data_IF_181773294005
#
_entry.id   IF_181773294005
#
_cell.length_a   1.000
_cell.length_b   1.000
_cell.length_c   1.000
_cell.angle_alpha   90.00
_cell.angle_beta   90.00
_cell.angle_gamma   90.00
#
_symmetry.space_group_name_H-M   'P 1'
#
loop_
_entity.id
_entity.type
_entity.pdbx_description
1 polymer ?
#
# COMPACT_ATOMS: atom_id res chain seq x y z
N UNK A 1 -3.16 -9.84 1.13
CA UNK A 1 -3.41 -9.41 -0.13
C UNK A 1 -3.05 -8.02 -0.55
N UNK A 2 -3.51 -6.81 -0.25
CA UNK A 2 -2.93 -5.18 -0.10
C UNK A 2 -1.84 -5.22 0.33
N UNK A 3 -1.51 -5.64 1.76
CA UNK A 3 -0.43 -5.41 2.83
C UNK A 3 1.23 -6.23 1.92
N UNK A 4 0.73 -7.28 1.47
CA UNK A 4 1.45 -7.84 0.27
C UNK A 4 2.29 -7.42 -0.75
N UNK A 5 1.17 -6.63 -1.26
CA UNK A 5 1.90 -5.85 -2.51
C UNK A 5 2.24 -4.32 -2.45
N UNK A 6 2.26 -3.82 -1.33
CA UNK A 6 2.78 -3.04 -0.70
C UNK A 6 3.83 -2.94 -0.05
N UNK A 7 4.26 -4.67 0.40
CA UNK A 7 5.33 -4.80 0.78
C UNK A 7 6.46 -5.22 -0.21
N UNK A 8 5.86 -5.83 -1.34
CA UNK A 8 6.36 -6.44 -2.74
C UNK A 8 7.29 -5.13 -3.12
N UNK A 9 6.34 -3.95 -3.36
CA UNK A 9 6.96 -2.77 -3.94
C UNK A 9 7.75 -1.98 -3.33
N UNK A 10 7.70 -2.30 -2.12
CA UNK A 10 9.34 -1.64 -0.90
C UNK A 10 10.16 -2.62 -1.25
N UNK A 11 10.27 -3.81 -0.88
CA UNK A 11 11.68 -4.66 -1.79
C UNK A 11 11.63 -4.50 -3.54
N UNK A 12 10.88 -4.70 -4.23
CA UNK A 12 11.34 -4.32 -5.12
C UNK A 12 12.77 -2.69 -5.55
N UNK A 13 11.85 -1.90 -4.90
CA UNK A 13 12.66 -0.41 -4.61
C UNK A 13 13.28 -0.37 -4.38
N UNK A 14 13.38 -1.30 -3.00
CA UNK A 14 14.86 -1.30 -1.97
C UNK A 14 15.66 -2.10 -2.76
N UNK A 15 15.74 -3.61 -3.62
CA UNK A 15 16.25 -3.89 -4.49
C UNK A 15 17.06 -2.90 -5.61
N UNK A 16 16.44 -2.31 -6.04
CA UNK A 16 16.78 -1.68 -6.98
C UNK A 16 18.11 -0.17 -6.24
N UNK A 17 17.45 0.53 -5.02
CA UNK A 17 18.38 1.31 -4.81
C UNK A 17 19.45 1.15 -3.76
N UNK A 18 19.52 -0.10 -3.52
CA UNK A 18 20.26 -0.61 -2.32
C UNK A 18 21.00 -2.12 -2.65
N UNK A 19 21.39 -2.11 -4.03
CA UNK A 19 21.61 -3.48 -4.00
C UNK A 19 22.40 -4.75 -3.22
N UNK A 20 23.18 -3.88 -2.69
CA UNK A 20 24.05 -4.55 -1.61
C UNK A 20 23.52 -4.91 -0.05
N UNK A 21 22.61 -4.42 -0.18
CA UNK A 21 21.74 -4.55 1.36
C UNK A 21 20.44 -5.33 1.28
N UNK A 22 20.32 -6.44 1.73
CA UNK A 22 20.05 -7.57 1.70
C UNK A 22 18.18 -7.31 2.51
N UNK A 23 17.35 -7.96 2.21
CA UNK A 23 15.65 -7.51 2.43
C UNK A 23 15.24 -9.39 2.98
N UNK A 24 16.19 -9.85 3.49
CA UNK A 24 15.89 -11.02 4.12
C UNK A 24 15.25 -10.74 5.22
N UNK A 25 13.84 -11.61 6.00
CA UNK A 25 12.83 -11.43 7.08
C UNK A 25 13.68 -12.51 8.04
N UNK A 26 12.92 -12.24 9.15
CA UNK A 26 13.95 -12.77 10.21
C UNK A 26 12.63 -13.85 10.97
N UNK A 27 11.90 -13.81 10.72
CA UNK A 27 10.50 -14.59 11.69
C UNK A 27 9.42 -14.30 10.59
N UNK A 28 8.44 -15.41 11.35
CA UNK A 28 6.75 -15.46 11.03
C UNK A 28 5.94 -14.48 11.29
N UNK A 29 6.45 -13.19 12.06
CA UNK A 29 5.77 -11.92 11.63
C UNK A 29 6.23 -10.92 10.84
N UNK A 30 7.48 -11.25 10.04
CA UNK A 30 7.72 -10.66 8.60
C UNK A 30 8.38 -9.62 8.85
N UNK A 31 8.91 -9.34 10.08
CA UNK A 31 9.77 -7.90 9.98
C UNK A 31 11.43 -8.03 9.33
N UNK A 32 11.85 -7.52 8.98
CA UNK A 32 13.25 -7.50 8.40
C UNK A 32 14.47 -7.62 9.11
N UNK A 33 15.36 -8.42 9.01
CA UNK A 33 16.29 -9.02 9.49
C UNK A 33 17.54 -7.68 10.27
N UNK A 34 17.70 -6.43 9.00
CA UNK A 34 18.23 -5.58 9.19
C UNK A 34 17.23 -4.52 9.71
N UNK A 35 17.85 -3.68 10.71
CA UNK A 35 17.66 -2.23 11.46
C UNK A 35 17.15 -1.74 10.41
N UNK A 36 17.84 -1.45 9.63
CA UNK A 36 18.10 -0.18 8.39
C UNK A 36 17.31 -0.08 7.60
N UNK A 37 16.62 -1.50 7.46
CA UNK A 37 15.91 -2.17 6.42
C UNK A 37 14.23 -2.35 7.16
N UNK A 38 14.16 -2.20 8.30
CA UNK A 38 12.90 -2.73 9.05
C UNK A 38 12.65 -1.09 9.07
N UNK A 39 13.02 0.04 9.63
CA UNK A 39 13.31 1.48 9.50
C UNK A 39 13.11 2.11 8.38
N UNK A 40 12.99 1.64 7.26
CA UNK A 40 13.00 2.16 5.57
C UNK A 40 11.17 1.82 5.58
N UNK A 41 10.96 0.48 5.79
CA UNK A 41 10.01 -0.09 5.53
C UNK A 41 8.62 0.71 6.57
N UNK A 42 8.93 1.34 8.12
CA UNK A 42 8.33 1.66 8.29
C UNK A 42 7.93 3.33 8.01
N UNK A 43 8.73 4.00 7.53
CA UNK A 43 9.27 5.18 6.88
C UNK A 43 8.25 5.09 5.21
N UNK A 44 7.98 4.04 4.74
CA UNK A 44 7.43 3.77 3.42
C UNK A 44 6.09 3.60 3.50
N UNK A 45 6.05 2.95 4.94
CA UNK A 45 4.57 2.63 4.97
C UNK A 45 3.73 3.91 5.98
N UNK A 46 4.50 5.11 6.27
CA UNK A 46 4.01 6.22 6.94
C UNK A 46 3.75 6.99 5.49
N UNK A 47 4.97 6.93 5.05
CA UNK A 47 4.71 7.65 3.64
C UNK A 47 3.47 7.80 2.75
N UNK A 48 2.79 6.62 2.74
CA UNK A 48 1.36 5.87 1.95
C UNK A 48 0.08 5.72 2.81
N UNK A 49 0.67 6.55 4.39
CA UNK A 49 -0.65 6.19 4.77
C UNK A 49 -1.47 7.49 4.76
N UNK A 50 -0.59 8.58 4.89
CA UNK A 50 -0.76 10.25 4.59
C UNK A 50 -1.85 10.18 2.85
N UNK A 51 -1.84 9.28 2.38
CA UNK A 51 -2.66 9.49 1.16
C UNK A 51 -4.33 8.53 1.03
N UNK A 52 -4.94 8.85 1.98
CA UNK A 52 -6.17 8.44 2.21
C UNK A 52 -6.93 9.53 2.07
N UNK A 53 -7.96 9.06 0.70
CA UNK A 53 -9.08 10.47 0.08
C UNK A 53 -10.22 9.80 1.26
N UNK A 54 -11.37 10.60 1.34
CA UNK A 54 -12.27 10.86 2.45
C UNK A 54 -13.36 10.96 1.23
N UNK A 55 -14.71 9.76 0.82
CA UNK A 55 -15.28 10.09 -0.47
C UNK A 55 -16.54 11.06 0.44
N UNK A 56 -17.17 11.54 -0.81
CA UNK A 56 -18.27 12.42 -0.20
C UNK A 56 -19.45 11.52 0.78
N UNK A 57 -19.79 11.98 1.74
CA UNK A 57 -20.89 11.58 2.88
C UNK A 57 -22.09 10.84 1.67
N UNK A 58 -22.27 11.30 -0.11
CA UNK A 58 -23.96 10.53 -0.31
C UNK A 58 -23.29 9.78 -0.88
N UNK A 59 -21.96 9.25 -0.91
CA UNK A 59 -21.19 7.98 -1.89
C UNK A 59 -21.41 6.87 -0.88
N UNK A 60 -22.00 5.87 -1.10
CA UNK A 60 -22.10 4.48 -0.94
C UNK A 60 -21.99 3.80 -1.48
N UNK A 61 -21.10 3.14 -1.50
CA UNK A 61 -20.52 1.61 -2.23
C UNK A 61 -21.53 0.31 -2.17
N UNK A 62 -22.22 0.51 -1.63
CA UNK A 62 -23.39 -0.61 -1.25
C UNK A 62 -24.65 -0.50 -1.83
N UNK A 63 -24.67 1.45 -2.57
CA UNK A 63 -26.04 1.40 -3.16
C UNK A 63 -26.32 0.80 -4.66
N UNK A 64 -27.51 1.03 -4.62
CA UNK A 64 -27.92 0.27 -6.12
C UNK A 64 -28.35 1.36 -7.54
N UNK A 65 -27.64 2.64 -7.35
CA UNK A 65 -27.90 3.34 -8.69
C UNK A 65 -26.26 3.17 -9.07
N UNK A 66 -26.61 3.89 -10.57
CA UNK A 66 -25.48 4.18 -11.42
C UNK A 66 -24.16 4.64 -10.82
N UNK A 67 -24.07 5.28 -9.72
CA UNK A 67 -22.42 5.52 -9.17
C UNK A 67 -21.85 4.32 -8.67
N UNK A 68 -22.59 3.13 -8.45
CA UNK A 68 -21.92 1.98 -7.63
C UNK A 68 -21.41 1.53 -8.58
N UNK A 69 -21.83 1.40 -9.81
CA UNK A 69 -21.53 0.24 -11.33
C UNK A 69 -19.80 0.22 -11.53
N UNK A 70 -19.14 1.38 -11.43
CA UNK A 70 -18.17 1.89 -11.28
C UNK A 70 -17.03 1.92 -10.26
N UNK A 71 -18.04 1.36 -9.11
CA UNK A 71 -17.18 1.77 -7.53
C UNK A 71 -15.48 0.61 -8.22
N UNK A 72 -15.33 -0.43 -8.33
CA UNK A 72 -14.64 -1.64 -8.35
C UNK A 72 -13.24 -1.06 -8.98
N UNK A 73 -13.81 -0.41 -10.30
CA UNK A 73 -12.85 0.16 -11.48
C UNK A 73 -12.10 1.26 -10.73
N UNK A 74 -13.30 2.21 -10.12
CA UNK A 74 -12.29 3.54 -9.49
C UNK A 74 -11.36 3.17 -8.31
N UNK A 75 -11.88 2.30 -7.39
CA UNK A 75 -11.56 1.63 -6.00
C UNK A 75 -10.06 1.59 -6.96
N UNK A 76 -9.87 0.85 -8.02
CA UNK A 76 -8.49 0.32 -8.62
C UNK A 76 -7.90 1.54 -9.23
N UNK A 77 -8.24 2.11 -9.69
CA UNK A 77 -7.39 3.10 -10.56
C UNK A 77 -6.75 4.48 -9.20
N UNK A 78 -7.41 4.11 -8.23
CA UNK A 78 -7.12 5.00 -7.26
C UNK A 78 -6.19 4.58 -6.26
N UNK A 79 -6.28 3.29 -5.85
CA UNK A 79 -4.98 2.10 -5.26
C UNK A 79 -4.18 2.38 -6.19
N UNK A 80 -3.95 2.12 -7.54
CA UNK A 80 -2.88 2.24 -8.37
C UNK A 80 -2.29 3.53 -8.49
N UNK A 81 -2.66 4.62 -8.56
CA UNK A 81 -2.13 5.81 -8.15
C UNK A 81 -1.69 5.88 -6.64
N UNK A 82 -1.64 4.79 -5.94
CA UNK A 82 -1.06 4.92 -4.91
C UNK A 82 -1.51 5.46 -3.72
N UNK A 83 -2.84 6.11 -3.84
CA UNK A 83 -4.12 6.41 -2.55
C UNK A 83 -4.93 5.84 -2.35
N UNK A 84 -5.51 5.58 -1.19
CA UNK A 84 -6.22 4.80 -0.62
C UNK A 84 -7.41 5.33 -0.30
N UNK A 85 -8.53 4.75 -0.52
CA UNK A 85 -10.19 5.46 -0.19
C UNK A 85 -10.55 4.79 0.84
N UNK A 86 -11.22 5.32 1.55
CA UNK A 86 -11.92 5.05 2.71
C UNK A 86 -13.32 4.95 2.92
#
# INVERSE_FOLDING_TARGET
>A
MEQDKMREDFEAWHRDRYPAVDVRRQNLLGTYTLLIVEQRWECWQASRAAMVVELPEWFDRFDSGDRTYWVEDVEKAINAAGIRTK
#
